data_IF_116448366427
#
_entry.id   IF_116448366427
#
_cell.length_a   1.000
_cell.length_b   1.000
_cell.length_c   1.000
_cell.angle_alpha   90.00
_cell.angle_beta   90.00
_cell.angle_gamma   90.00
#
_symmetry.space_group_name_H-M   'P 1'
#
loop_
_entity.id
_entity.type
_entity.pdbx_description
1 polymer ?
#
# COMPACT_ATOMS: atom_id res chain seq x y z
N UNK A 1 -12.20 2.41 5.22
CA UNK A 1 -11.69 1.05 5.44
C UNK A 1 -11.91 0.75 6.93
N UNK A 2 -11.84 -0.11 7.67
CA UNK A 2 -11.56 -0.99 8.68
C UNK A 2 -10.42 -1.37 8.48
N UNK A 3 -9.19 -1.24 9.75
CA UNK A 3 -8.55 -2.00 9.09
C UNK A 3 -8.14 -3.13 10.41
N UNK A 4 -8.59 -4.16 9.49
CA UNK A 4 -8.76 -5.55 10.17
C UNK A 4 -7.26 -6.27 11.02
N UNK A 5 -7.64 -6.44 12.19
CA UNK A 5 -6.53 -6.31 12.99
C UNK A 5 -6.06 -7.94 13.05
N UNK A 6 -4.42 -7.53 12.69
CA UNK A 6 -3.85 -8.55 12.10
C UNK A 6 -4.11 -10.37 12.48
N UNK A 7 -4.25 -10.25 13.41
CA UNK A 7 -5.12 -11.08 14.28
C UNK A 7 -5.93 -12.45 13.33
N UNK A 8 -6.74 -11.53 12.11
CA UNK A 8 -7.30 -12.92 11.17
C UNK A 8 -6.71 -13.12 10.14
N UNK A 9 -5.20 -12.95 9.55
CA UNK A 9 -4.38 -13.41 8.55
C UNK A 9 -4.49 -15.28 9.39
N UNK A 10 -5.44 -15.48 8.66
CA UNK A 10 -4.36 -17.50 9.19
C UNK A 10 -3.74 -17.84 8.20
N UNK A 11 -3.36 -17.07 6.93
CA UNK A 11 -2.48 -17.18 6.13
C UNK A 11 -1.24 -16.43 5.44
N UNK A 12 -0.20 -16.86 5.72
CA UNK A 12 0.76 -15.67 5.29
C UNK A 12 1.89 -15.31 6.03
N UNK A 13 2.57 -14.53 5.49
CA UNK A 13 3.31 -14.14 6.70
C UNK A 13 3.97 -12.11 6.53
N UNK A 14 4.61 -11.67 7.48
CA UNK A 14 4.73 -10.67 7.93
C UNK A 14 6.22 -10.19 7.04
N UNK A 15 6.68 -9.07 6.51
CA UNK A 15 7.85 -9.03 5.91
C UNK A 15 8.30 -7.29 6.36
N UNK A 16 9.06 -7.27 6.92
CA UNK A 16 10.12 -5.69 7.41
C UNK A 16 10.29 -5.05 5.08
N UNK A 17 9.99 -3.86 5.22
CA UNK A 17 9.82 -3.02 4.12
C UNK A 17 11.20 -3.67 2.95
N UNK A 18 12.16 -3.74 3.65
CA UNK A 18 13.33 -3.86 2.97
C UNK A 18 13.93 -5.74 2.58
N UNK A 19 12.58 -6.63 3.07
CA UNK A 19 12.56 -7.94 3.09
C UNK A 19 11.65 -8.45 2.29
N UNK A 20 11.06 -7.64 1.94
CA UNK A 20 9.54 -8.44 0.64
C UNK A 20 10.28 -9.07 -0.47
N UNK A 21 10.08 -10.58 -0.66
CA UNK A 21 10.43 -11.10 -1.84
C UNK A 21 9.05 -10.60 -2.96
N UNK A 22 10.02 -9.73 -3.52
CA UNK A 22 9.17 -9.15 -4.64
C UNK A 22 8.77 -10.04 -5.91
N UNK A 23 9.38 -11.11 -5.88
CA UNK A 23 9.66 -12.28 -7.08
C UNK A 23 8.22 -12.93 -6.83
N UNK A 24 8.07 -13.13 -5.46
CA UNK A 24 6.74 -14.13 -5.17
C UNK A 24 5.40 -13.36 -5.33
N UNK A 25 5.51 -11.99 -6.11
CA UNK A 25 4.40 -11.20 -6.24
C UNK A 25 3.77 -11.62 -8.22
N UNK A 26 2.26 -11.48 -8.17
CA UNK A 26 2.08 -12.64 -9.19
C UNK A 26 1.59 -11.53 -10.19
N UNK A 27 2.16 -10.20 -10.57
CA UNK A 27 2.23 -9.70 -11.53
C UNK A 27 2.75 -7.78 -11.90
N UNK A 28 3.57 -7.93 -12.23
CA UNK A 28 4.66 -6.35 -12.44
C UNK A 28 3.67 -5.15 -12.11
N UNK A 29 2.43 -5.23 -12.34
CA UNK A 29 1.71 -3.87 -11.73
C UNK A 29 1.64 -3.56 -10.32
N UNK A 30 1.27 -5.12 -10.07
CA UNK A 30 1.59 -5.27 -8.06
C UNK A 30 2.53 -4.69 -7.52
N UNK A 31 3.73 -5.26 -8.02
CA UNK A 31 5.49 -5.13 -7.71
C UNK A 31 5.23 -3.85 -7.54
N UNK A 32 5.26 -2.92 -9.02
CA UNK A 32 5.47 -1.59 -9.27
C UNK A 32 4.69 -0.58 -7.73
N UNK A 33 3.12 -1.23 -7.79
CA UNK A 33 2.75 -0.04 -6.80
C UNK A 33 2.91 -0.23 -5.17
N UNK A 34 3.39 -1.69 -4.90
CA UNK A 34 3.97 -1.58 -3.76
C UNK A 34 5.34 -1.35 -3.49
N UNK A 35 6.06 -1.52 -4.62
CA UNK A 35 7.79 -0.52 -4.42
C UNK A 35 7.58 0.86 -4.11
N UNK A 36 6.52 1.38 -4.80
CA UNK A 36 6.17 3.03 -4.93
C UNK A 36 5.32 3.18 -3.46
N UNK A 37 4.20 2.56 -2.81
CA UNK A 37 4.38 2.97 -1.59
C UNK A 37 5.28 2.54 -0.44
N UNK A 38 6.56 1.91 -0.82
CA UNK A 38 7.23 1.77 0.38
C UNK A 38 8.28 3.13 0.25
N UNK A 39 8.80 3.52 -0.84
CA UNK A 39 9.37 4.77 -1.17
C UNK A 39 8.69 6.23 -1.00
N UNK A 40 7.41 6.00 -1.01
CA UNK A 40 6.79 7.26 -0.72
C UNK A 40 6.02 7.73 0.70
N UNK A 41 5.98 6.49 1.10
CA UNK A 41 5.54 6.50 2.95
C UNK A 41 6.33 7.46 3.14
N UNK A 42 7.73 7.06 3.64
CA UNK A 42 8.73 8.17 4.26
C UNK A 42 8.02 9.36 4.44
N UNK A 43 7.73 10.14 3.10
CA UNK A 43 7.64 11.35 2.80
C UNK A 43 6.10 12.00 3.36
N UNK A 44 4.88 10.74 3.84
CA UNK A 44 3.71 10.93 3.90
C UNK A 44 3.18 11.36 2.46
N UNK A 45 3.86 11.06 1.08
CA UNK A 45 3.45 11.40 0.25
C UNK A 45 2.41 10.43 -1.10
N UNK A 46 2.42 9.32 -0.33
CA UNK A 46 1.78 8.00 -1.40
C UNK A 46 0.53 8.35 -1.75
N UNK A 47 0.18 8.80 -3.09
CA UNK A 47 -1.00 9.17 -3.42
C UNK A 47 -1.47 8.02 -4.74
N UNK A 48 -2.56 7.39 -4.17
CA UNK A 48 -2.97 6.67 -5.45
C UNK A 48 -4.03 8.04 -6.00
N UNK A 49 -3.79 7.82 -7.66
CA UNK A 49 -4.99 8.28 -8.64
C UNK A 49 -5.82 7.05 -8.98
N UNK A 50 -6.68 7.45 -9.00
CA UNK A 50 -7.99 6.89 -9.05
C UNK A 50 -9.15 7.70 -10.40
N UNK A 51 -8.72 7.35 -11.32
CA UNK A 51 -9.81 7.78 -12.82
C UNK A 51 -10.03 7.07 -13.90
N UNK A 52 -10.49 8.20 -14.59
CA UNK A 52 -10.52 7.90 -16.18
C UNK A 52 -8.99 8.50 -16.89
N UNK A 53 -8.78 8.46 -18.06
CA UNK A 53 -7.32 9.48 -18.36
C UNK A 53 -8.27 10.81 -18.82
N UNK A 54 -9.71 11.36 -18.72
CA UNK A 54 -10.04 12.19 -18.74
C UNK A 54 -10.37 12.69 -17.60
N UNK A 55 -10.44 12.14 -16.37
CA UNK A 55 -10.80 12.49 -15.39
C UNK A 55 -10.56 11.65 -14.12
N UNK A 56 -10.13 12.03 -12.98
CA UNK A 56 -10.65 11.46 -11.40
C UNK A 56 -9.86 12.30 -10.41
N UNK A 57 -9.39 11.37 -9.37
CA UNK A 57 -8.58 12.07 -8.02
C UNK A 57 -7.81 11.33 -7.75
N UNK A 58 -6.72 11.86 -6.94
CA UNK A 58 -5.89 11.52 -5.95
C UNK A 58 -6.10 11.05 -4.84
N UNK A 59 -6.01 9.95 -4.39
CA UNK A 59 -6.47 9.60 -2.75
C UNK A 59 -5.40 9.39 -2.26
N UNK A 60 -5.28 10.57 -1.02
CA UNK A 60 -3.90 9.77 -0.51
C UNK A 60 -4.14 8.85 0.61
N UNK A 61 -3.44 7.81 1.00
CA UNK A 61 -3.15 7.01 2.11
C UNK A 61 -2.25 7.29 3.33
N UNK A 62 -3.07 8.23 3.69
CA UNK A 62 -1.96 9.13 4.99
C UNK A 62 -2.25 8.24 5.88
N UNK A 63 -1.10 8.04 7.13
CA UNK A 63 -1.43 7.34 8.17
C UNK A 63 -2.79 8.42 8.93
N UNK A 64 -3.67 7.45 9.29
CA UNK A 64 -4.67 8.58 10.25
C UNK A 64 -4.35 7.54 11.28
N UNK A 65 -3.66 8.42 12.48
CA UNK A 65 -3.45 8.14 13.51
C UNK A 65 -4.89 8.90 14.46
N UNK A 66 -6.02 7.86 14.09
CA UNK A 66 -6.82 7.64 14.90
C UNK A 66 -6.81 7.13 16.20
N UNK A 67 -6.63 8.09 17.54
CA UNK A 67 -6.10 7.61 18.33
C UNK A 67 -7.24 8.70 19.42
N UNK A 68 -8.56 8.19 19.29
CA UNK A 68 -9.59 8.40 19.81
C UNK A 68 -9.85 7.62 21.34
#
# INVERSE_FOLDING_TARGET
AQVEDGSSVTNGQFYEFDAIPFEHLADEPSRIMLKRYIVERELNAFGIFVGKESEGKVEAITKTNNNL
#
